data_IF_309008816761
#
_entry.id   IF_309008816761
#
_cell.length_a   1.000
_cell.length_b   1.000
_cell.length_c   1.000
_cell.angle_alpha   90.00
_cell.angle_beta   90.00
_cell.angle_gamma   90.00
#
_symmetry.space_group_name_H-M   'P 1'
#
loop_
_entity.id
_entity.type
_entity.pdbx_description
1 polymer ?
#
# COMPACT_ATOMS: atom_id res chain seq x y z
N UNK A 1 6.63 -17.52 0.24
CA UNK A 1 4.91 -17.99 1.04
C UNK A 1 4.06 -17.81 -1.05
N UNK A 2 3.31 -18.03 -0.18
CA UNK A 2 1.77 -17.58 -1.76
C UNK A 2 0.76 -17.16 -0.31
N UNK A 3 -0.41 -15.77 -1.13
CA UNK A 3 -1.23 -15.60 -0.10
C UNK A 3 -2.26 -15.47 -1.37
N UNK A 4 -3.65 -16.18 -1.34
CA UNK A 4 -4.43 -15.88 -2.13
C UNK A 4 -5.30 -14.78 -1.42
N UNK A 5 -5.12 -13.69 -2.62
CA UNK A 5 -5.87 -12.53 -2.33
C UNK A 5 -7.51 -12.15 -3.29
N UNK A 6 -7.86 -13.52 -4.24
CA UNK A 6 -9.37 -13.50 -4.95
C UNK A 6 -10.47 -13.47 -3.84
N UNK A 7 -10.33 -13.53 -2.46
CA UNK A 7 -12.41 -12.99 -1.56
C UNK A 7 -11.39 -11.83 -1.38
N UNK A 8 -10.67 -11.03 -1.18
CA UNK A 8 -10.95 -9.53 -0.49
C UNK A 8 -11.95 -9.06 -1.16
N UNK A 9 -12.81 -8.16 -0.19
CA UNK A 9 -13.41 -6.92 -0.78
C UNK A 9 -12.82 -6.03 -0.99
N UNK A 10 -13.24 -5.35 -1.32
CA UNK A 10 -13.09 -3.83 -2.31
C UNK A 10 -13.08 -2.69 -0.81
N UNK A 11 -12.13 -2.19 -0.91
CA UNK A 11 -11.48 -1.22 0.20
C UNK A 11 -11.23 -2.37 1.35
N UNK A 12 -10.96 -3.08 1.33
CA UNK A 12 -10.44 -4.01 2.53
C UNK A 12 -9.04 -4.51 2.43
N UNK A 13 -8.62 -4.46 4.00
CA UNK A 13 -7.01 -4.58 4.27
C UNK A 13 -7.13 -6.13 4.69
N UNK A 14 -5.54 -6.98 4.53
CA UNK A 14 -5.51 -7.99 5.25
C UNK A 14 -4.18 -7.70 5.71
N UNK A 15 -3.71 -8.27 6.31
CA UNK A 15 -2.15 -8.51 7.68
C UNK A 15 -1.66 -9.92 6.87
N UNK A 16 -0.59 -10.24 6.62
CA UNK A 16 -0.25 -11.10 6.37
C UNK A 16 1.31 -11.32 7.38
N UNK A 17 1.85 -12.23 7.85
CA UNK A 17 3.28 -12.23 8.04
C UNK A 17 4.01 -13.09 7.62
N UNK A 18 4.91 -12.35 7.10
CA UNK A 18 6.45 -12.64 6.37
C UNK A 18 7.30 -12.29 6.95
N UNK A 19 8.56 -13.63 6.99
CA UNK A 19 10.10 -13.36 7.38
C UNK A 19 9.67 -12.72 9.15
N UNK A 20 8.92 -12.70 9.75
CA UNK A 20 8.44 -11.84 11.07
C UNK A 20 8.42 -10.76 10.66
N UNK A 21 7.74 -9.77 9.86
CA UNK A 21 7.61 -8.57 9.55
C UNK A 21 6.09 -8.63 9.19
N UNK A 22 5.21 -7.71 9.49
CA UNK A 22 3.79 -7.62 9.11
C UNK A 22 3.51 -7.06 7.29
N UNK A 23 3.39 -7.81 6.67
CA UNK A 23 2.94 -7.44 5.12
C UNK A 23 1.19 -6.89 5.02
N UNK A 24 0.92 -5.62 5.06
CA UNK A 24 0.14 -5.32 4.49
C UNK A 24 -0.68 -5.08 3.31
N UNK A 25 -1.69 -5.82 2.73
CA UNK A 25 -2.43 -6.35 1.69
C UNK A 25 -3.73 -5.30 1.18
N UNK A 26 -3.65 -4.48 0.49
CA UNK A 26 -5.01 -3.66 0.32
C UNK A 26 -5.53 -3.52 -0.48
N UNK A 27 -6.58 -4.09 -1.28
CA UNK A 27 -7.40 -3.96 -2.32
C UNK A 27 -8.22 -2.07 -2.22
N UNK A 28 -7.81 -1.76 -3.25
CA UNK A 28 -8.48 -0.35 -3.30
C UNK A 28 -9.62 -0.47 -4.45
N UNK A 29 -10.36 0.92 -3.85
CA UNK A 29 -11.50 1.03 -4.85
C UNK A 29 -11.41 1.94 -5.87
N UNK A 30 -12.21 2.52 -7.02
CA UNK A 30 -11.84 3.49 -8.17
C UNK A 30 -11.33 4.44 -7.85
N UNK A 31 -12.81 4.66 -6.84
CA UNK A 31 -12.71 6.29 -6.23
C UNK A 31 -11.84 6.67 -5.56
N UNK A 32 -10.62 5.63 -4.70
CA UNK A 32 -9.69 5.92 -3.49
C UNK A 32 -8.38 6.33 -5.03
N UNK A 33 -8.40 5.40 -5.59
CA UNK A 33 -7.01 5.85 -6.17
C UNK A 33 -6.88 7.00 -7.32
N UNK A 34 -8.17 7.07 -7.78
CA UNK A 34 -8.61 8.67 -8.50
C UNK A 34 -8.02 9.73 -7.64
N UNK A 35 -8.01 9.71 -6.11
CA UNK A 35 -7.53 10.56 -5.45
C UNK A 35 -6.06 11.19 -5.11
N UNK A 36 -5.12 10.16 -5.67
CA UNK A 36 -3.48 9.99 -5.72
C UNK A 36 -3.21 10.90 -6.05
N UNK A 37 -3.59 11.34 -7.44
CA UNK A 37 -2.79 12.53 -7.63
C UNK A 37 -3.29 14.19 -7.31
N UNK A 38 -4.43 14.07 -6.82
CA UNK A 38 -4.69 15.47 -5.71
C UNK A 38 -3.93 15.55 -4.68
N UNK A 39 -2.93 14.55 -3.99
CA UNK A 39 -2.37 14.48 -3.03
C UNK A 39 -0.82 14.88 -3.25
N UNK A 40 -0.05 14.16 -4.38
CA UNK A 40 1.32 13.90 -4.51
C UNK A 40 1.95 15.34 -4.10
N UNK A 41 1.40 15.91 -4.76
CA UNK A 41 2.25 17.55 -3.94
C UNK A 41 2.39 17.68 -2.38
N UNK A 42 1.73 16.94 -1.47
CA UNK A 42 1.62 17.13 -0.21
C UNK A 42 2.53 15.96 0.57
N UNK A 43 3.36 15.09 -0.43
CA UNK A 43 3.87 13.22 0.01
C UNK A 43 5.17 14.28 0.32
N UNK A 44 6.09 13.80 1.39
CA UNK A 44 7.26 13.85 1.04
C UNK A 44 8.64 13.27 0.86
N UNK A 45 7.92 12.26 -0.09
CA UNK A 45 8.43 11.08 -0.54
C UNK A 45 7.44 10.56 -1.67
N UNK A 46 7.14 10.96 -2.98
CA UNK A 46 6.27 10.53 -3.40
C UNK A 46 6.59 9.21 -4.64
N UNK A 47 8.18 9.41 -5.11
CA UNK A 47 8.43 8.31 -5.78
C UNK A 47 8.98 7.22 -5.30
N UNK A 48 9.62 7.52 -4.21
CA UNK A 48 10.47 6.86 -3.19
C UNK A 48 11.73 6.10 -3.73
N UNK A 49 12.69 7.01 -4.65
CA UNK A 49 13.44 6.98 -5.59
C UNK A 49 14.72 5.69 -4.64
N UNK A 50 15.01 6.14 -3.82
CA UNK A 50 15.87 5.55 -2.99
C UNK A 50 15.34 3.81 -2.64
N UNK A 51 14.62 3.68 -2.96
CA UNK A 51 13.99 2.16 -2.96
C UNK A 51 14.16 1.12 -3.57
N UNK A 52 15.07 0.51 -3.94
CA UNK A 52 15.19 -0.90 -5.01
C UNK A 52 13.71 -1.68 -4.96
N UNK A 53 12.99 -1.32 -5.75
CA UNK A 53 11.76 -2.22 -5.82
C UNK A 53 11.23 -2.18 -7.24
N UNK A 54 10.94 -3.47 -7.73
CA UNK A 54 10.61 -4.60 -8.60
C UNK A 54 9.47 -3.21 -10.10
N UNK A 55 8.34 -2.98 -9.30
CA UNK A 55 7.26 -2.45 -9.53
C UNK A 55 7.30 -0.56 -9.58
N UNK A 56 8.52 0.04 -9.70
CA UNK A 56 8.14 1.09 -9.46
C UNK A 56 7.88 1.72 -11.14
N UNK A 57 7.04 2.67 -11.12
CA UNK A 57 6.20 3.51 -12.22
C UNK A 57 5.21 2.63 -12.96
N UNK A 58 5.04 1.04 -12.68
CA UNK A 58 3.98 0.42 -13.29
C UNK A 58 2.96 1.01 -12.99
N UNK A 59 2.17 1.01 -11.91
CA UNK A 59 0.99 1.49 -11.49
C UNK A 59 1.10 2.35 -9.95
N UNK A 60 0.33 3.40 -10.36
CA UNK A 60 0.16 4.30 -8.46
C UNK A 60 0.26 3.06 -7.28
N UNK A 61 -0.51 2.28 -7.27
CA UNK A 61 -0.29 0.65 -6.58
C UNK A 61 1.06 0.37 -5.86
N UNK A 62 1.92 0.75 -7.37
CA UNK A 62 3.19 0.04 -6.89
C UNK A 62 3.56 -1.77 -7.54
N UNK A 63 2.28 -2.38 -7.83
CA UNK A 63 2.03 -3.34 -7.69
C UNK A 63 2.01 -3.52 -9.33
N UNK A 64 1.94 -5.09 -10.06
CA UNK A 64 1.48 -5.20 -11.30
C UNK A 64 0.10 -5.09 -11.45
N UNK A 65 -0.88 -5.23 -10.16
CA UNK A 65 -2.41 -4.77 -10.48
C UNK A 65 -2.25 -3.36 -10.18
N UNK A 66 -3.49 -2.63 -10.85
CA UNK A 66 -4.04 -1.96 -10.82
C UNK A 66 -4.86 -1.54 -9.32
N UNK A 67 -5.63 -2.64 -8.60
CA UNK A 67 -6.22 -2.98 -7.72
C UNK A 67 -5.24 -2.65 -6.22
N UNK A 68 -4.33 -3.08 -6.42
CA UNK A 68 -3.74 -3.91 -5.18
C UNK A 68 -2.51 -3.42 -4.71
N UNK A 69 -2.33 -2.87 -3.22
CA UNK A 69 -0.80 -2.44 -2.95
C UNK A 69 -0.61 -3.59 -2.11
N UNK A 70 0.99 -3.63 -1.69
CA UNK A 70 1.72 -4.60 -1.07
C UNK A 70 2.49 -3.78 -0.37
N UNK A 71 2.52 -3.78 1.15
CA UNK A 71 3.26 -2.45 1.86
C UNK A 71 4.00 -3.13 3.50
N UNK A 72 5.00 -3.08 3.19
CA UNK A 72 5.62 -3.05 4.74
C UNK A 72 5.01 -2.83 5.53
N UNK A 73 4.40 -3.14 6.24
CA UNK A 73 3.69 -2.53 7.85
C UNK A 73 4.96 -2.17 9.18
N UNK A 74 5.72 -1.88 8.53
CA UNK A 74 7.27 -1.69 9.43
C UNK A 74 7.23 0.04 9.18
N UNK A 75 6.68 0.82 10.04
CA UNK A 75 7.41 2.54 9.98
C UNK A 75 9.07 2.76 9.51
N UNK A 76 8.91 3.29 8.60
CA UNK A 76 10.02 3.70 8.13
C UNK A 76 11.59 4.17 9.14
N UNK A 77 10.53 5.01 10.30
CA UNK A 77 10.98 5.83 11.49
C UNK A 77 11.83 4.92 12.16
N UNK A 78 11.30 4.13 13.04
CA UNK A 78 11.46 3.36 14.30
C UNK A 78 10.82 1.64 14.02
N UNK A 79 10.07 1.74 13.14
CA UNK A 79 9.86 -0.18 12.89
C UNK A 79 8.33 -0.07 13.44
N UNK A 80 7.82 0.41 14.69
CA UNK A 80 6.24 0.31 14.78
C UNK A 80 5.28 0.00 13.61
N UNK A 81 3.87 -0.65 14.27
CA UNK A 81 3.12 -0.93 13.36
C UNK A 81 2.13 -0.01 12.84
N UNK A 82 2.29 0.27 12.26
CA UNK A 82 1.30 1.37 11.56
C UNK A 82 0.06 1.59 11.35
N UNK A 83 -1.00 2.26 12.03
CA UNK A 83 -2.40 2.20 12.15
C UNK A 83 -3.01 2.39 10.99
N UNK A 84 -4.30 1.53 10.19
CA UNK A 84 -4.75 1.83 9.07
C UNK A 84 -6.18 2.68 9.22
N UNK A 85 -6.09 4.15 8.37
CA UNK A 85 -6.94 4.82 8.36
C UNK A 85 -7.52 4.75 6.63
N UNK A 86 -8.97 3.65 6.24
CA UNK A 86 -9.57 4.27 4.84
C UNK A 86 -10.05 5.06 4.78
N UNK A 87 -10.78 5.91 5.80
CA UNK A 87 -11.49 7.34 5.87
C UNK A 87 -10.49 8.10 6.10
N UNK A 88 -10.49 9.54 5.53
CA UNK A 88 -9.78 10.91 5.55
C UNK A 88 -10.40 10.81 6.86
N UNK A 89 -10.04 11.02 8.00
CA UNK A 89 -10.80 12.40 9.22
C UNK A 89 -9.72 13.30 9.02
N UNK A 90 -10.61 14.35 8.64
CA UNK A 90 -10.33 15.86 9.07
C UNK A 90 -10.43 16.30 10.02
#
# INVERSE_FOLDING_TARGET
MKVDVSKMMVGQQIQVSWRKQPILIIRHSPSALSGLASVTSKLADPNSDSIDEPYKNINATRSLSAEYSFLSGVCTHLGCSPKYYPEFRT
#
